data_IF_243978251150
#
_entry.id   IF_243978251150
#
_cell.length_a   1.000
_cell.length_b   1.000
_cell.length_c   1.000
_cell.angle_alpha   90.00
_cell.angle_beta   90.00
_cell.angle_gamma   90.00
#
_symmetry.space_group_name_H-M   'P 1'
#
loop_
_entity.id
_entity.type
_entity.pdbx_description
1 polymer ?
#
# COMPACT_ATOMS: atom_id res chain seq x y z
N UNK A 1 -39.62 -9.29 -71.97
CA UNK A 1 -39.45 -10.71 -71.62
C UNK A 1 -38.35 -10.80 -72.11
N UNK A 2 -37.64 -11.90 -71.18
CA UNK A 2 -36.24 -12.79 -71.23
C UNK A 2 -34.84 -12.35 -71.25
N UNK A 3 -33.98 -12.33 -70.19
CA UNK A 3 -32.92 -13.27 -70.10
C UNK A 3 -31.41 -12.22 -71.12
N UNK A 4 -30.63 -11.86 -70.51
CA UNK A 4 -29.48 -12.80 -69.59
C UNK A 4 -28.13 -12.02 -69.62
N UNK A 5 -27.69 -11.86 -68.83
CA UNK A 5 -26.01 -12.13 -68.34
C UNK A 5 -24.97 -10.52 -68.79
N UNK A 6 -24.47 -10.34 -68.07
CA UNK A 6 -23.39 -10.38 -67.52
C UNK A 6 -22.06 -9.70 -67.83
N UNK A 7 -21.35 -9.03 -67.53
CA UNK A 7 -20.31 -9.48 -66.70
C UNK A 7 -19.18 -8.15 -66.24
N UNK A 8 -18.93 -7.89 -65.38
CA UNK A 8 -17.44 -7.53 -65.02
C UNK A 8 -16.74 -5.90 -65.10
N UNK A 9 -16.25 -5.77 -63.49
CA UNK A 9 -15.56 -4.69 -62.87
C UNK A 9 -15.71 -4.39 -61.14
N UNK A 10 -15.36 -5.34 -60.46
CA UNK A 10 -14.26 -5.58 -59.59
C UNK A 10 -13.61 -4.43 -59.35
N UNK A 11 -13.44 -3.30 -58.02
CA UNK A 11 -12.51 -2.51 -57.39
C UNK A 11 -12.62 -3.48 -55.75
N UNK A 12 -12.07 -4.66 -55.37
CA UNK A 12 -12.93 -4.66 -54.00
C UNK A 12 -11.51 -4.08 -53.38
N UNK A 13 -11.75 -2.74 -52.66
CA UNK A 13 -11.08 -1.71 -51.35
C UNK A 13 -11.08 -2.75 -49.98
N UNK A 14 -10.27 -3.24 -49.53
CA UNK A 14 -10.70 -3.84 -48.34
C UNK A 14 -9.53 -3.04 -47.56
N UNK A 15 -9.50 -1.81 -47.13
CA UNK A 15 -8.75 -1.81 -45.96
C UNK A 15 -8.76 -2.52 -44.78
N UNK A 16 -7.94 -3.30 -44.24
CA UNK A 16 -7.56 -3.57 -43.36
C UNK A 16 -6.90 -2.95 -42.15
N UNK A 17 -8.03 -2.29 -41.65
CA UNK A 17 -7.51 -1.75 -40.26
C UNK A 17 -7.73 -2.21 -39.26
N UNK A 18 -6.18 -3.28 -39.18
CA UNK A 18 -5.95 -4.08 -37.87
C UNK A 18 -5.58 -2.82 -36.68
N UNK A 19 -6.09 -2.51 -36.21
CA UNK A 19 -6.08 -1.77 -34.63
C UNK A 19 -5.83 -2.35 -33.57
N UNK A 20 -4.92 -3.38 -33.80
CA UNK A 20 -3.73 -3.68 -32.52
C UNK A 20 -4.08 -2.57 -31.31
N UNK A 21 -4.94 -2.90 -30.46
CA UNK A 21 -5.00 -2.79 -29.45
C UNK A 21 -4.30 -3.10 -28.25
N UNK A 22 -3.25 -2.15 -28.18
CA UNK A 22 -1.97 -2.66 -27.46
C UNK A 22 -3.20 -2.06 -26.17
N UNK A 23 -3.66 -3.12 -25.98
CA UNK A 23 -4.35 -2.71 -24.38
C UNK A 23 -2.98 -2.81 -23.34
N UNK A 24 -2.60 -1.49 -22.82
CA UNK A 24 -2.17 -1.18 -21.34
C UNK A 24 -3.21 -1.76 -20.71
N UNK A 25 -2.27 -2.82 -20.28
CA UNK A 25 -3.07 -3.91 -19.07
C UNK A 25 -3.19 -2.66 -17.47
N UNK A 26 -3.79 -2.08 -17.62
CA UNK A 26 -3.88 -1.34 -16.24
C UNK A 26 -3.99 -2.23 -15.05
N UNK A 27 -2.74 -1.97 -14.46
CA UNK A 27 -2.67 -3.45 -13.52
C UNK A 27 -3.72 -2.39 -11.72
N UNK A 28 -4.60 -4.19 -11.88
CA UNK A 28 -5.29 -3.70 -11.20
C UNK A 28 -5.39 -4.47 -9.61
N UNK A 29 -5.13 -3.59 -8.05
CA UNK A 29 -4.78 -3.46 -6.95
C UNK A 29 -5.68 -4.11 -5.81
N UNK A 30 -5.31 -5.19 -5.65
CA UNK A 30 -5.76 -6.43 -4.54
C UNK A 30 -5.33 -5.69 -2.97
N UNK A 31 -6.29 -6.09 -1.99
CA UNK A 31 -5.60 -6.17 -0.81
C UNK A 31 -4.29 -7.76 -0.74
N UNK A 32 -3.63 -7.41 -0.34
CA UNK A 32 -2.30 -8.31 0.49
C UNK A 32 -2.90 -9.61 1.05
N UNK A 33 -2.79 -10.81 0.23
CA UNK A 33 -3.06 -11.92 0.75
C UNK A 33 -1.85 -13.01 1.16
N UNK A 34 -2.21 -13.60 2.21
CA UNK A 34 -1.09 -14.89 2.71
C UNK A 34 -1.14 -16.00 1.42
N UNK A 35 -1.65 -15.69 0.62
CA UNK A 35 -1.30 -16.67 -0.66
C UNK A 35 -0.48 -16.23 -1.70
N UNK A 36 -0.19 -14.56 -1.49
CA UNK A 36 0.89 -13.59 -2.25
C UNK A 36 2.23 -13.70 -1.24
N UNK A 37 2.30 -13.98 -0.06
CA UNK A 37 3.47 -14.07 0.35
C UNK A 37 3.75 -15.06 0.25
N UNK A 38 3.07 -16.48 0.60
CA UNK A 38 3.64 -17.61 0.41
C UNK A 38 4.50 -17.69 -1.15
N UNK A 39 3.75 -17.40 -2.23
CA UNK A 39 3.75 -17.43 -3.70
C UNK A 39 5.30 -16.81 -3.62
N UNK A 40 5.54 -15.86 -3.05
CA UNK A 40 7.10 -14.95 -3.28
C UNK A 40 7.73 -16.04 -2.06
N UNK A 41 7.43 -16.45 -1.05
CA UNK A 41 8.99 -17.26 -0.40
C UNK A 41 8.91 -18.42 -0.89
N UNK A 42 8.09 -18.99 -2.03
CA UNK A 42 8.06 -19.99 -2.66
C UNK A 42 9.08 -19.53 -4.06
N UNK A 43 9.04 -18.77 -4.35
CA UNK A 43 10.22 -18.09 -5.31
C UNK A 43 11.46 -17.70 -4.75
N UNK A 44 11.80 -17.58 -3.67
CA UNK A 44 13.03 -17.40 -2.85
C UNK A 44 13.55 -16.14 -2.94
N UNK A 45 12.29 -15.08 -2.94
CA UNK A 45 12.36 -13.38 -2.93
C UNK A 45 11.13 -12.78 -2.36
N UNK A 46 10.84 -12.95 -1.32
CA UNK A 46 9.85 -11.99 -0.94
C UNK A 46 10.27 -10.27 -0.95
N UNK A 47 11.17 -10.37 -1.34
CA UNK A 47 11.59 -8.80 -1.13
C UNK A 47 11.48 -8.01 -2.41
N UNK A 48 11.17 -9.36 -3.70
CA UNK A 48 10.50 -8.33 -5.22
C UNK A 48 8.76 -8.59 -5.04
N UNK A 49 8.34 -8.98 -3.71
CA UNK A 49 6.63 -9.14 -3.80
C UNK A 49 6.72 -7.51 -3.62
N UNK A 50 6.10 -6.62 -4.16
CA UNK A 50 5.61 -5.41 -4.04
C UNK A 50 4.72 -4.76 -3.78
N UNK A 51 4.61 -4.26 -2.62
CA UNK A 51 3.05 -3.70 -1.31
C UNK A 51 3.19 -2.23 -1.45
N UNK A 52 2.13 -1.78 -1.21
CA UNK A 52 1.66 -0.22 -1.37
C UNK A 52 0.63 -0.02 -0.34
N UNK A 53 0.82 0.95 0.29
CA UNK A 53 -0.38 1.37 0.86
C UNK A 53 -1.81 1.49 0.17
N UNK A 54 -2.81 1.10 0.73
CA UNK A 54 -4.13 1.43 0.52
C UNK A 54 -4.16 2.83 0.35
N UNK A 55 -3.73 3.77 0.72
CA UNK A 55 -3.70 5.18 0.76
C UNK A 55 -2.72 5.89 1.16
N UNK A 56 -2.93 7.45 0.76
CA UNK A 56 -2.18 8.66 1.25
C UNK A 56 -1.75 8.30 2.79
N UNK A 57 -0.44 8.04 3.27
CA UNK A 57 0.03 8.43 4.86
C UNK A 57 0.84 8.72 5.27
N UNK A 58 0.99 9.90 5.86
CA UNK A 58 1.90 10.50 6.23
C UNK A 58 1.85 11.04 8.00
N UNK A 59 3.71 10.55 8.15
CA UNK A 59 3.78 10.09 9.42
C UNK A 59 5.53 11.63 9.88
N UNK A 60 4.22 12.32 10.25
CA UNK A 60 5.38 13.64 10.93
C UNK A 60 6.11 13.64 12.37
N UNK A 61 7.16 14.09 12.32
CA UNK A 61 7.97 13.85 13.12
C UNK A 61 8.36 15.64 13.92
N UNK A 62 8.38 15.71 15.02
CA UNK A 62 8.03 16.89 15.52
C UNK A 62 9.46 16.56 16.23
N UNK A 63 10.49 17.72 16.10
CA UNK A 63 11.89 17.79 17.00
C UNK A 63 11.47 17.91 18.89
N UNK A 64 12.08 17.49 19.72
CA UNK A 64 11.56 17.51 21.01
C UNK A 64 11.94 19.19 21.09
N UNK A 65 11.08 19.16 21.79
CA UNK A 65 11.07 20.48 23.09
C UNK A 65 12.77 20.86 23.19
N UNK A 66 13.13 22.05 22.72
CA UNK A 66 14.60 22.48 23.21
C UNK A 66 13.97 22.66 25.06
N UNK A 67 14.89 22.23 26.17
CA UNK A 67 14.69 22.30 27.53
C UNK A 67 15.05 23.90 27.18
N UNK A 68 14.34 24.93 27.61
CA UNK A 68 14.14 26.43 27.97
C UNK A 68 15.25 26.41 29.05
N UNK A 69 16.51 27.01 28.17
CA UNK A 69 17.37 27.04 28.97
C UNK A 69 17.38 28.54 29.61
N UNK A 70 16.90 28.79 30.97
CA UNK A 70 16.91 30.34 31.22
C UNK A 70 17.99 30.91 31.73
N UNK A 71 17.77 31.98 30.11
CA UNK A 71 18.83 33.18 30.37
C UNK A 71 17.90 34.19 30.05
N UNK A 72 18.49 35.26 31.23
CA UNK A 72 17.67 36.45 31.39
C UNK A 72 17.13 37.22 30.79
N UNK A 73 16.62 36.82 29.31
CA UNK A 73 16.08 37.62 28.28
C UNK A 73 15.50 36.39 27.58
N UNK A 74 13.84 36.54 27.40
CA UNK A 74 12.93 35.72 27.12
C UNK A 74 12.88 36.21 25.46
N UNK A 75 13.92 35.38 24.56
CA UNK A 75 13.85 35.44 23.00
C UNK A 75 13.18 33.97 23.04
N UNK A 76 11.92 35.10 22.78
CA UNK A 76 10.86 34.22 22.22
C UNK A 76 10.68 33.80 20.48
N UNK A 77 12.42 33.10 20.74
CA UNK A 77 12.42 32.30 19.28
C UNK A 77 11.26 31.45 18.72
N UNK A 78 10.55 32.33 18.45
CA UNK A 78 9.89 31.87 16.89
C UNK A 78 10.58 30.94 15.75
N UNK A 79 10.72 30.08 16.41
CA UNK A 79 11.32 29.06 15.12
C UNK A 79 10.02 28.03 15.30
N UNK A 80 10.00 28.22 14.00
CA UNK A 80 8.97 27.13 13.21
C UNK A 80 9.16 25.90 13.28
N UNK A 81 8.80 25.02 14.64
CA UNK A 81 9.53 23.82 14.64
C UNK A 81 9.31 23.05 13.39
N UNK A 82 10.98 22.57 13.06
CA UNK A 82 11.13 22.44 11.65
C UNK A 82 11.04 20.75 11.95
N UNK A 83 9.66 20.29 11.46
CA UNK A 83 8.86 19.13 11.46
C UNK A 83 9.35 18.57 9.83
N UNK A 84 9.79 17.49 10.45
CA UNK A 84 10.07 15.60 9.63
C UNK A 84 8.83 15.32 9.13
N UNK A 85 8.71 14.84 7.62
CA UNK A 85 7.54 14.47 6.97
C UNK A 85 8.26 13.67 6.35
N UNK A 86 7.19 12.37 6.72
CA UNK A 86 7.26 11.13 5.55
C UNK A 86 6.51 10.99 5.04
N UNK A 87 6.15 10.88 3.34
CA UNK A 87 4.94 11.10 3.12
C UNK A 87 4.81 9.61 2.04
N UNK A 88 3.82 8.40 2.12
CA UNK A 88 3.79 7.38 1.30
C UNK A 88 2.61 8.01 0.82
N UNK A 89 2.75 8.25 -0.59
CA UNK A 89 1.93 8.26 -1.58
C UNK A 89 1.00 7.01 -1.87
N UNK A 90 -0.48 6.27 -2.16
CA UNK A 90 -0.95 5.36 -2.34
C UNK A 90 -0.28 4.50 -3.09
N UNK A 91 0.47 5.13 -4.57
CA UNK A 91 1.61 4.99 -5.25
C UNK A 91 2.73 4.35 -5.09
N UNK A 92 3.25 4.80 -3.48
CA UNK A 92 4.67 4.12 -3.03
C UNK A 92 4.80 2.74 -2.98
N UNK A 93 5.78 1.99 -3.68
CA UNK A 93 6.19 0.51 -3.80
C UNK A 93 6.88 0.76 -2.53
N UNK A 94 6.65 -0.54 -1.74
CA UNK A 94 7.63 -0.90 -0.55
C UNK A 94 7.84 -2.34 -1.02
N UNK A 95 8.97 -2.92 -0.05
CA UNK A 95 9.38 -4.05 0.26
C UNK A 95 8.91 -4.59 1.33
N UNK A 96 8.62 -6.13 1.64
CA UNK A 96 8.45 -6.91 2.68
C UNK A 96 10.07 -7.35 3.19
N UNK A 97 10.14 -6.79 3.85
CA UNK A 97 12.05 -7.06 4.75
C UNK A 97 11.89 -8.20 5.41
N UNK A 98 10.75 -8.46 6.43
CA UNK A 98 10.55 -9.65 7.64
C UNK A 98 9.58 -10.06 7.74
N UNK A 99 9.68 -10.68 8.18
CA UNK A 99 8.29 -11.09 8.70
C UNK A 99 8.57 -11.62 10.78
N UNK A 100 7.11 -11.44 11.06
CA UNK A 100 7.62 -12.05 12.79
C UNK A 100 5.59 -12.43 13.11
N UNK A 101 5.86 -13.06 14.68
CA UNK A 101 4.10 -12.90 15.11
C UNK A 101 4.15 -11.81 16.24
N UNK A 102 3.14 -11.06 16.02
CA UNK A 102 2.58 -10.59 17.28
C UNK A 102 0.92 -11.16 18.14
N UNK A 103 0.93 -11.10 19.28
CA UNK A 103 -0.43 -11.77 19.77
C UNK A 103 -0.70 -12.91 18.89
N UNK A 104 0.21 -13.76 18.24
CA UNK A 104 -0.59 -14.98 17.80
C UNK A 104 -0.82 -14.79 16.00
N UNK A 105 -0.57 -13.15 15.61
CA UNK A 105 -1.21 -12.95 14.17
C UNK A 105 0.04 -12.39 13.30
N UNK A 106 0.40 -12.45 12.08
CA UNK A 106 1.58 -12.35 11.29
C UNK A 106 2.02 -11.03 11.26
N UNK A 107 3.28 -10.30 11.32
CA UNK A 107 3.94 -9.08 11.69
C UNK A 107 4.60 -8.74 10.34
N UNK A 108 4.88 -7.98 10.01
CA UNK A 108 5.58 -7.57 8.62
C UNK A 108 6.00 -6.60 8.83
N UNK A 109 7.29 -6.36 8.26
CA UNK A 109 8.29 -5.52 8.34
C UNK A 109 8.24 -4.87 7.06
N UNK A 110 7.80 -3.65 6.48
CA UNK A 110 7.65 -3.14 5.41
C UNK A 110 8.50 -1.60 5.39
N UNK A 111 9.54 -1.90 4.02
CA UNK A 111 10.38 -0.64 3.93
C UNK A 111 9.40 0.02 2.55
N UNK A 112 9.64 1.36 2.60
CA UNK A 112 9.02 1.77 1.49
C UNK A 112 10.37 2.98 1.17
N UNK A 113 11.59 2.62 1.87
CA UNK A 113 13.27 3.44 1.50
C UNK A 113 14.16 2.57 1.72
N UNK A 114 15.00 2.95 0.12
CA UNK A 114 15.81 1.52 0.02
C UNK A 114 16.73 1.79 0.65
N UNK A 115 17.11 2.44 1.48
CA UNK A 115 18.62 2.39 2.61
C UNK A 115 18.09 1.55 3.34
N UNK A 116 16.85 1.29 4.07
CA UNK A 116 16.17 0.63 5.06
C UNK A 116 16.16 -1.19 4.92
N UNK A 117 17.22 -1.82 5.12
CA UNK A 117 17.21 -2.97 5.38
C UNK A 117 17.03 -3.58 6.59
N UNK A 118 16.39 -3.00 8.07
CA UNK A 118 16.62 -3.65 8.94
C UNK A 118 14.92 -3.40 9.64
N UNK A 119 14.30 -4.14 10.51
CA UNK A 119 13.36 -4.34 10.81
C UNK A 119 12.87 -2.71 11.74
N UNK A 120 14.02 -2.12 12.50
CA UNK A 120 13.66 -1.41 13.38
C UNK A 120 13.49 0.26 12.19
N UNK A 121 13.92 0.47 10.95
CA UNK A 121 13.70 1.01 10.23
C UNK A 121 12.26 0.88 9.17
N UNK A 122 11.76 0.25 9.09
CA UNK A 122 10.78 -0.45 8.47
C UNK A 122 9.65 0.09 9.42
N UNK A 123 8.40 0.15 8.04
CA UNK A 123 6.81 0.15 9.12
C UNK A 123 6.10 -1.45 9.15
N UNK A 124 5.50 -1.04 10.50
CA UNK A 124 4.90 -2.86 11.05
C UNK A 124 3.50 -2.35 10.29
N UNK A 125 3.57 -3.96 9.77
CA UNK A 125 2.17 -4.06 9.57
C UNK A 125 1.34 -5.42 10.09
N UNK A 126 0.78 -5.45 10.70
CA UNK A 126 -0.04 -6.63 11.52
C UNK A 126 -1.41 -7.21 10.64
N UNK A 127 -1.56 -8.41 10.42
CA UNK A 127 -2.66 -8.84 10.15
C UNK A 127 -3.57 -9.36 11.22
N UNK A 128 -5.07 -8.70 10.51
CA UNK A 128 -5.89 -8.10 11.36
C UNK A 128 -7.26 -9.35 11.11
N UNK A 129 -8.18 -10.29 12.07
CA UNK A 129 -9.33 -10.72 11.82
C UNK A 129 -9.55 -11.31 10.11
N UNK A 130 -10.34 -9.56 9.52
CA UNK A 130 -10.44 -10.08 7.94
C UNK A 130 -9.60 -9.81 7.01
N UNK A 131 -8.30 -11.02 7.63
CA UNK A 131 -7.22 -11.08 7.00
C UNK A 131 -6.11 -9.57 6.17
N UNK A 132 -6.53 -8.44 6.46
CA UNK A 132 -5.78 -7.46 5.88
C UNK A 132 -4.57 -7.26 7.00
N UNK A 133 -3.23 -7.21 6.37
CA UNK A 133 -2.24 -6.29 6.79
C UNK A 133 -2.43 -4.64 6.75
N UNK A 134 -2.38 -4.32 8.40
CA UNK A 134 -3.15 -3.70 8.51
C UNK A 134 -2.00 -2.31 9.52
N UNK A 135 -1.44 -1.10 9.26
CA UNK A 135 -0.88 -0.05 9.90
C UNK A 135 -0.59 -0.53 11.24
N UNK A 136 0.18 -0.48 11.87
CA UNK A 136 0.17 -0.63 13.19
C UNK A 136 1.24 0.17 13.60
N UNK A 137 2.44 0.14 12.29
CA UNK A 137 3.81 1.28 13.12
C UNK A 137 4.35 1.91 12.05
N UNK A 138 4.77 3.13 12.54
CA UNK A 138 5.82 4.02 11.57
C UNK A 138 6.99 3.91 11.96
N UNK A 139 8.15 3.83 11.61
CA UNK A 139 9.56 3.98 12.01
C UNK A 139 9.74 5.50 12.82
N UNK A 140 10.53 4.72 13.97
CA UNK A 140 10.79 5.53 15.04
C UNK A 140 11.82 6.44 13.85
N UNK A 141 12.72 7.43 14.94
CA UNK A 141 13.41 8.90 14.03
C UNK A 141 14.40 8.97 15.40
N UNK A 142 15.69 8.74 15.35
CA UNK A 142 16.87 9.18 16.51
C UNK A 142 16.29 10.88 16.31
N UNK A 143 16.25 11.13 17.67
CA UNK A 143 16.41 12.78 18.10
C UNK A 143 14.73 13.11 17.73
N UNK A 144 13.76 11.97 17.47
CA UNK A 144 12.21 13.05 17.46
C UNK A 144 11.13 12.55 18.17
N UNK A 145 10.27 13.52 18.81
CA UNK A 145 9.15 12.35 18.86
C UNK A 145 8.37 11.06 18.21
N UNK A 146 7.75 9.98 19.21
CA UNK A 146 7.18 9.52 18.02
C UNK A 146 6.03 10.29 17.28
N UNK A 147 5.89 9.13 16.13
CA UNK A 147 5.25 9.83 14.74
C UNK A 147 3.76 9.96 14.74
N UNK A 148 3.51 11.60 14.32
CA UNK A 148 1.87 11.86 14.57
C UNK A 148 1.68 11.35 12.72
N UNK A 149 0.41 10.08 12.92
CA UNK A 149 0.49 9.73 11.76
C UNK A 149 -1.27 10.10 11.38
N UNK A 150 -0.96 10.62 9.98
CA UNK A 150 -2.12 10.94 9.16
C UNK A 150 -2.74 10.46 8.14
N UNK A 151 -3.89 9.82 7.68
CA UNK A 151 -4.31 9.53 6.82
C UNK A 151 -4.86 10.85 5.54
N UNK A 152 -4.12 10.10 4.60
CA UNK A 152 -4.15 11.82 3.35
C UNK A 152 -3.61 12.86 3.54
N UNK A 153 -4.59 13.53 4.86
CA UNK A 153 -3.51 15.04 4.86
C UNK A 153 -4.11 15.53 6.38
N UNK A 154 -2.98 16.14 6.15
CA UNK A 154 -2.60 16.73 7.84
C UNK A 154 -3.72 17.63 8.19
N UNK A 155 -4.78 17.15 8.73
CA UNK A 155 -5.53 18.04 9.83
C UNK A 155 -5.94 17.10 10.72
N UNK A 156 -6.25 17.45 11.86
CA UNK A 156 -6.83 16.69 12.89
C UNK A 156 -7.64 15.64 13.15
N UNK A 157 -8.61 15.75 11.94
CA UNK A 157 -9.57 14.81 11.77
C UNK A 157 -9.28 13.41 10.84
N UNK A 158 -7.59 13.70 9.91
CA UNK A 158 -7.27 13.04 9.53
C UNK A 158 -6.04 12.16 10.31
N UNK A 159 -6.03 12.91 11.48
CA UNK A 159 -4.59 11.98 12.19
C UNK A 159 -5.71 10.70 12.79
N UNK A 160 -4.68 9.94 13.14
CA UNK A 160 -4.76 8.56 13.19
C UNK A 160 -4.09 8.33 14.70
N UNK A 161 -4.84 7.15 15.43
CA UNK A 161 -4.95 6.93 16.67
C UNK A 161 -4.50 5.37 16.69
N UNK A 162 -3.50 4.64 17.15
CA UNK A 162 -3.93 3.03 17.81
C UNK A 162 -4.65 3.22 18.70
N UNK A 163 -5.63 1.79 18.27
CA UNK A 163 -6.32 1.09 19.19
C UNK A 163 -7.04 -0.21 18.10
N UNK A 164 -7.93 -1.32 18.66
CA UNK A 164 -8.61 -1.87 17.92
C UNK A 164 -9.40 -1.65 16.78
N UNK A 165 -9.44 -2.40 16.07
CA UNK A 165 -10.56 -2.31 15.29
C UNK A 165 -12.12 -2.79 15.55
N UNK A 166 -11.99 -4.01 16.25
CA UNK A 166 -12.82 -4.57 17.20
C UNK A 166 -12.47 -4.94 18.20
N UNK A 167 -13.58 -4.04 18.85
CA UNK A 167 -13.21 -4.25 20.19
C UNK A 167 -12.79 -5.49 21.35
N UNK A 168 -13.60 -6.66 20.49
CA UNK A 168 -13.68 -7.41 21.62
C UNK A 168 -13.12 -8.81 21.25
N UNK A 169 -12.50 -9.46 20.31
CA UNK A 169 -11.75 -9.88 19.47
C UNK A 169 -10.08 -9.88 19.17
N UNK A 170 -10.03 -8.42 18.74
CA UNK A 170 -8.41 -8.15 17.97
C UNK A 170 -7.41 -7.86 19.28
N UNK A 171 -6.60 -8.79 19.53
CA UNK A 171 -5.29 -8.71 20.60
C UNK A 171 -4.37 -7.63 19.73
N UNK A 172 -4.33 -6.71 18.71
CA UNK A 172 -3.22 -6.02 18.25
C UNK A 172 -4.04 -4.72 18.12
N UNK A 173 -3.29 -3.43 18.49
CA UNK A 173 -3.74 -2.34 18.29
C UNK A 173 -2.70 -1.89 17.12
N UNK A 174 -4.18 -1.23 16.17
CA UNK A 174 -3.67 -0.77 14.90
C UNK A 174 -3.92 1.08 14.38
N UNK A 175 -3.38 1.56 13.28
CA UNK A 175 -3.58 2.95 13.39
C UNK A 175 -5.06 2.94 12.81
N UNK A 176 -5.98 4.01 13.77
CA UNK A 176 -7.43 3.96 13.09
C UNK A 176 -7.49 5.33 13.32
N UNK A 177 -8.73 5.87 12.25
CA UNK A 177 -9.35 6.97 12.12
C UNK A 177 -10.62 7.09 13.06
N UNK A 178 -11.32 7.57 13.78
CA UNK A 178 -12.14 7.66 14.83
C UNK A 178 -13.31 8.57 13.83
N UNK A 179 -14.12 7.73 13.16
CA UNK A 179 -15.50 8.15 12.59
C UNK A 179 -16.47 7.20 12.84
N UNK A 180 -17.81 8.24 13.09
CA UNK A 180 -18.86 7.59 13.38
C UNK A 180 -19.71 6.21 12.91
N UNK A 181 -19.24 6.03 11.51
CA UNK A 181 -19.81 4.81 10.64
C UNK A 181 -18.89 3.72 10.37
N UNK A 182 -17.75 3.78 10.26
CA UNK A 182 -16.12 3.10 9.77
C UNK A 182 -15.28 3.76 10.31
N UNK A 183 -14.40 2.69 10.13
CA UNK A 183 -13.33 2.65 10.99
C UNK A 183 -12.36 2.88 10.11
N UNK A 184 -11.50 4.04 8.96
CA UNK A 184 -11.04 3.85 8.38
C UNK A 184 -9.28 3.68 8.65
N UNK A 185 -8.75 2.81 7.98
CA UNK A 185 -7.34 2.20 8.20
C UNK A 185 -6.44 2.13 7.16
N UNK A 186 -5.19 1.73 7.27
CA UNK A 186 -4.26 2.15 5.97
C UNK A 186 -3.91 0.81 6.30
N UNK A 187 -3.91 0.18 4.80
CA UNK A 187 -3.44 -1.44 4.83
C UNK A 187 -2.71 -1.96 3.54
N UNK A 188 -2.02 -2.95 3.40
CA UNK A 188 -1.29 -3.38 2.12
C UNK A 188 -2.34 -3.88 1.08
N UNK A 189 -1.92 -3.24 -0.11
CA UNK A 189 -2.17 -3.78 -1.80
C UNK A 189 -0.95 -3.94 -2.60
N UNK A 190 -1.34 -5.42 -3.41
CA UNK A 190 -0.68 -5.32 -4.83
C UNK A 190 -1.09 -5.23 -5.70
N UNK A 191 0.01 -4.89 -6.93
CA UNK A 191 -0.25 -4.74 -8.42
C UNK A 191 -0.41 -6.00 -8.67
N UNK A 192 -1.76 -6.51 -9.59
CA UNK A 192 -1.85 -7.56 -10.61
C UNK A 192 -2.12 -7.43 -12.16
N UNK A 193 -1.78 -7.88 -12.77
CA UNK A 193 -1.70 -7.56 -14.06
C UNK A 193 -3.39 -8.22 -14.54
N UNK A 194 -3.72 -7.88 -15.22
CA UNK A 194 -5.24 -8.81 -15.82
C UNK A 194 -5.04 -10.31 -16.47
N UNK A 195 -3.68 -10.34 -16.69
CA UNK A 195 -3.49 -11.36 -17.83
C UNK A 195 -2.67 -12.78 -16.61
N UNK A 196 -2.02 -12.31 -15.29
CA UNK A 196 -2.06 -13.32 -14.40
C UNK A 196 -3.22 -13.85 -13.62
N UNK A 197 -4.02 -13.32 -14.01
CA UNK A 197 -5.65 -13.98 -13.98
C UNK A 197 -5.87 -14.99 -14.59
N UNK A 198 -5.78 -15.26 -15.57
CA UNK A 198 -6.56 -16.20 -16.86
C UNK A 198 -5.46 -17.66 -16.48
N UNK A 199 -3.98 -17.22 -16.15
CA UNK A 199 -3.11 -18.57 -15.97
C UNK A 199 -3.80 -19.48 -14.34
N UNK A 200 -4.30 -18.55 -13.44
CA UNK A 200 -4.60 -19.10 -12.29
C UNK A 200 -6.00 -19.84 -12.50
N UNK A 201 -6.73 -19.24 -13.32
CA UNK A 201 -7.96 -20.43 -13.67
C UNK A 201 -8.43 -21.06 -14.80
N UNK A 202 -6.94 -20.96 -15.69
CA UNK A 202 -6.63 -22.68 -16.81
C UNK A 202 -6.40 -23.29 -15.63
N UNK A 203 -5.37 -23.26 -14.43
CA UNK A 203 -5.03 -24.52 -14.17
C UNK A 203 -5.87 -25.31 -13.00
N UNK A 204 -7.40 -25.68 -13.14
CA UNK A 204 -7.66 -26.51 -12.91
C UNK A 204 -9.17 -26.80 -14.07
N UNK A 205 -9.23 -27.64 -14.82
CA UNK A 205 -9.48 -28.18 -15.67
C UNK A 205 -8.96 -28.95 -16.69
N UNK A 206 -7.83 -30.69 -16.54
CA UNK A 206 -8.04 -31.62 -17.37
C UNK A 206 -7.00 -32.73 -16.77
N UNK A 207 -7.83 -33.60 -16.67
CA UNK A 207 -7.35 -34.72 -16.07
C UNK A 207 -8.10 -35.83 -15.60
N UNK A 208 -8.48 -36.04 -17.02
CA UNK A 208 -9.25 -37.97 -17.82
C UNK A 208 -8.41 -38.87 -16.88
#
# INVERSE_FOLDING_TARGET
MSRSSARHAVALGIALVGLLGLGSGCAQRFKLADLDLQEAKDAGDLGALRVYPSNRTISIYDEPALRAVTIDREIRQSSRRKQHRQILRRGTAGAVIGEDRLNGQKLLYVTFDRSCAAPECAYRFVQVEDARYVLMGSPEREGYAPPKVHRSIRIKRHRMKLGHLHALTEANQVFRLERKRRVPVVFLEIKRSNRDKVEGQSGRESGV
#
